data_IF_018382207151
#
_entry.id   IF_018382207151
#
_cell.length_a   1.000
_cell.length_b   1.000
_cell.length_c   1.000
_cell.angle_alpha   90.00
_cell.angle_beta   90.00
_cell.angle_gamma   90.00
#
_symmetry.space_group_name_H-M   'P 1'
#
loop_
_entity.id
_entity.type
_entity.pdbx_description
1 polymer ?
#
# COMPACT_ATOMS: atom_id res chain seq x y z
N UNK A 1 30.09 -1.22 55.73
CA UNK A 1 29.77 -0.60 54.21
C UNK A 1 29.52 -1.78 53.30
N UNK A 2 28.15 -2.44 52.93
CA UNK A 2 27.45 -3.17 51.84
C UNK A 2 27.34 -2.16 50.67
N UNK A 3 28.69 -2.17 49.46
CA UNK A 3 28.08 -1.94 48.49
C UNK A 3 26.97 -3.02 47.43
N UNK A 4 25.66 -2.29 47.49
CA UNK A 4 24.57 -3.24 46.13
C UNK A 4 24.64 -2.68 44.72
N UNK A 5 25.54 -3.67 44.18
CA UNK A 5 25.42 -3.44 42.71
C UNK A 5 24.36 -4.03 42.15
N UNK A 6 23.14 -2.81 41.74
CA UNK A 6 22.44 -3.23 40.98
C UNK A 6 22.65 -3.74 39.89
N UNK A 7 22.85 -4.52 38.79
CA UNK A 7 22.83 -4.74 37.71
C UNK A 7 21.72 -5.00 36.87
N UNK A 8 20.83 -3.81 35.95
CA UNK A 8 20.00 -3.06 34.91
C UNK A 8 20.19 -4.18 33.63
N UNK A 9 19.67 -5.20 33.77
CA UNK A 9 19.74 -6.29 32.71
C UNK A 9 18.43 -5.21 31.36
N UNK A 10 19.10 -4.34 30.77
CA UNK A 10 18.24 -4.26 29.48
C UNK A 10 17.90 -5.29 28.72
N UNK A 11 16.91 -5.69 29.07
CA UNK A 11 16.26 -6.79 27.54
C UNK A 11 15.96 -5.69 26.81
N UNK A 12 16.52 -5.59 25.87
CA UNK A 12 16.55 -4.79 24.64
C UNK A 12 15.50 -5.59 23.96
N UNK A 13 14.15 -5.91 23.79
CA UNK A 13 13.36 -6.51 22.98
C UNK A 13 13.33 -5.46 21.67
N UNK A 14 14.51 -6.02 20.65
CA UNK A 14 15.09 -6.03 19.45
C UNK A 14 13.79 -6.30 18.76
N UNK A 15 12.63 -5.60 18.52
CA UNK A 15 11.30 -6.55 17.62
C UNK A 15 11.72 -5.58 16.26
N UNK A 16 12.63 -6.60 15.85
CA UNK A 16 12.98 -6.65 14.28
C UNK A 16 11.79 -7.02 13.44
N UNK A 17 10.86 -6.14 13.49
CA UNK A 17 9.70 -6.52 12.67
C UNK A 17 10.12 -6.13 11.43
N UNK A 18 10.55 -6.62 10.86
CA UNK A 18 10.88 -6.93 8.92
C UNK A 18 11.34 -8.19 8.28
N UNK A 19 9.43 -8.60 7.99
CA UNK A 19 9.78 -9.68 7.07
C UNK A 19 10.34 -9.92 5.81
N UNK A 20 10.78 -8.83 5.40
CA UNK A 20 11.97 -8.63 4.04
C UNK A 20 13.11 -8.79 5.05
N UNK A 21 13.43 -9.60 4.29
CA UNK A 21 15.18 -9.83 4.65
C UNK A 21 15.66 -8.90 3.54
N UNK A 22 17.00 -9.01 3.86
CA UNK A 22 18.24 -8.28 2.38
C UNK A 22 18.72 -9.70 2.09
N UNK A 23 19.77 -10.48 3.15
CA UNK A 23 19.61 -12.03 2.45
C UNK A 23 19.79 -13.03 3.58
N UNK A 24 19.41 -14.44 3.36
CA UNK A 24 19.48 -15.23 4.18
C UNK A 24 20.57 -15.08 5.24
N UNK A 25 21.68 -14.93 4.78
CA UNK A 25 22.52 -14.58 6.02
C UNK A 25 22.57 -14.19 7.02
N UNK A 26 21.84 -12.39 6.55
CA UNK A 26 20.95 -11.78 7.43
C UNK A 26 20.10 -12.24 8.24
N UNK A 27 19.06 -12.92 8.06
CA UNK A 27 18.26 -13.53 8.80
C UNK A 27 18.38 -14.89 9.52
N UNK A 28 19.30 -15.79 9.25
CA UNK A 28 19.98 -16.68 9.93
C UNK A 28 20.39 -15.92 11.20
N UNK A 29 21.63 -15.15 11.04
CA UNK A 29 22.04 -13.99 12.32
C UNK A 29 21.27 -13.62 13.34
N UNK A 30 19.83 -12.92 12.68
CA UNK A 30 19.19 -12.33 13.30
C UNK A 30 18.32 -13.53 13.78
N UNK A 31 17.80 -14.41 13.45
CA UNK A 31 16.47 -15.11 13.93
C UNK A 31 16.94 -16.76 14.61
N UNK A 32 18.54 -16.70 14.01
CA UNK A 32 19.22 -18.49 14.44
C UNK A 32 18.29 -19.50 13.49
N UNK A 33 17.48 -18.90 12.42
CA UNK A 33 16.88 -19.81 11.76
C UNK A 33 17.39 -20.34 10.31
N UNK A 34 17.65 -21.40 9.60
CA UNK A 34 18.35 -21.45 8.56
C UNK A 34 16.96 -21.68 7.37
N UNK A 35 15.63 -21.70 7.62
CA UNK A 35 15.32 -21.57 6.41
C UNK A 35 13.82 -20.22 7.19
N UNK A 36 13.68 -19.81 6.30
CA UNK A 36 12.70 -18.50 6.30
C UNK A 36 11.49 -19.04 6.36
N UNK A 37 10.58 -18.43 7.06
CA UNK A 37 9.42 -18.52 8.14
C UNK A 37 8.72 -18.43 6.29
N UNK A 38 7.26 -19.10 6.44
CA UNK A 38 6.30 -18.97 5.62
C UNK A 38 5.95 -17.61 5.23
N UNK A 39 6.20 -16.13 6.22
CA UNK A 39 5.58 -15.21 6.51
C UNK A 39 6.40 -14.01 5.33
N UNK A 40 8.33 -14.98 5.77
CA UNK A 40 9.21 -14.16 5.51
C UNK A 40 9.78 -14.44 3.97
N UNK A 41 10.21 -13.29 3.32
CA UNK A 41 11.40 -13.43 2.16
C UNK A 41 12.22 -12.66 1.82
N UNK A 42 12.96 -12.74 1.02
CA UNK A 42 14.16 -11.70 0.97
C UNK A 42 13.78 -10.54 0.06
N UNK A 43 14.43 -9.83 -0.24
CA UNK A 43 14.38 -8.75 -0.97
C UNK A 43 14.43 -9.09 -2.62
N UNK A 44 15.47 -9.91 -2.79
CA UNK A 44 15.42 -10.70 -4.56
C UNK A 44 14.29 -11.26 -4.60
N UNK A 45 13.75 -11.79 -3.33
CA UNK A 45 12.34 -12.87 -3.56
C UNK A 45 11.17 -12.12 -4.50
N UNK A 46 11.11 -10.60 -3.79
CA UNK A 46 9.84 -10.10 -4.09
C UNK A 46 10.16 -8.70 -5.40
N UNK A 47 11.90 -8.81 -5.75
CA UNK A 47 12.42 -7.97 -6.97
C UNK A 47 12.41 -8.67 -8.23
N UNK A 48 12.60 -10.11 -8.13
CA UNK A 48 12.10 -11.17 -8.97
C UNK A 48 10.79 -12.17 -8.67
N UNK A 49 9.75 -11.44 -7.98
CA UNK A 49 8.87 -12.36 -7.98
C UNK A 49 8.53 -13.78 -8.00
N UNK A 50 9.50 -14.58 -6.88
CA UNK A 50 9.39 -15.41 -6.83
C UNK A 50 8.90 -16.50 -6.53
N UNK A 51 8.49 -17.56 -6.17
CA UNK A 51 7.50 -18.33 -5.33
C UNK A 51 7.46 -18.11 -4.12
N UNK A 52 8.75 -18.00 -3.52
CA UNK A 52 8.68 -17.61 -2.11
C UNK A 52 7.60 -16.62 -1.56
N UNK A 53 8.40 -15.27 -2.58
CA UNK A 53 7.41 -14.42 -2.11
C UNK A 53 5.87 -14.64 -2.47
N UNK A 54 5.36 -15.14 -3.42
CA UNK A 54 3.99 -15.48 -3.60
C UNK A 54 3.43 -16.46 -2.56
N UNK A 55 4.09 -17.37 -1.83
CA UNK A 55 3.80 -18.49 -0.92
C UNK A 55 3.42 -17.57 0.76
N UNK A 56 4.83 -16.34 0.56
CA UNK A 56 4.52 -15.37 1.76
C UNK A 56 3.30 -14.30 1.95
N UNK A 57 2.89 -14.07 0.32
CA UNK A 57 1.94 -13.19 0.34
C UNK A 57 0.46 -13.91 0.80
N UNK A 58 0.33 -14.99 -0.21
CA UNK A 58 -0.89 -15.62 0.48
C UNK A 58 -1.08 -16.51 1.78
N UNK A 59 0.10 -16.73 2.92
CA UNK A 59 0.10 -16.66 4.01
C UNK A 59 -0.27 -15.62 4.48
N UNK A 60 0.42 -14.56 4.08
CA UNK A 60 0.02 -13.14 5.17
C UNK A 60 -1.30 -12.79 4.73
N UNK A 61 -2.10 -13.33 3.82
CA UNK A 61 -3.10 -12.42 3.67
C UNK A 61 -4.18 -13.54 4.39
N UNK A 62 -4.09 -15.09 4.48
CA UNK A 62 -4.62 -15.51 5.11
C UNK A 62 -4.58 -15.59 6.37
N UNK A 63 -3.80 -14.95 7.31
CA UNK A 63 -3.44 -14.36 8.57
C UNK A 63 -3.83 -13.32 8.70
N UNK A 64 -4.07 -12.29 7.38
CA UNK A 64 -4.33 -10.99 8.54
C UNK A 64 -3.08 -10.47 8.73
N UNK A 65 -1.71 -10.65 8.14
CA UNK A 65 -0.88 -10.00 8.18
C UNK A 65 -0.17 -8.94 7.64
N UNK A 66 -1.05 -7.90 7.58
CA UNK A 66 -0.89 -6.51 6.56
C UNK A 66 -0.04 -5.56 7.21
N UNK A 67 0.36 -5.51 8.49
CA UNK A 67 1.79 -4.79 8.93
C UNK A 67 3.47 -5.47 8.76
N UNK A 68 3.22 -6.51 7.88
CA UNK A 68 4.44 -7.05 7.59
C UNK A 68 5.20 -5.73 6.27
N UNK A 69 4.33 -5.07 5.28
CA UNK A 69 4.54 -4.71 4.30
C UNK A 69 5.22 -3.21 4.64
N UNK A 70 5.76 -2.70 5.22
CA UNK A 70 6.34 -1.39 5.34
C UNK A 70 6.65 -0.25 4.88
N UNK A 71 7.27 -0.59 3.56
CA UNK A 71 7.38 0.08 2.35
C UNK A 71 6.17 0.29 1.16
N UNK A 72 5.89 1.43 0.27
CA UNK A 72 5.39 2.00 -0.65
C UNK A 72 5.97 0.67 -1.61
N UNK A 73 6.93 -0.07 -2.01
CA UNK A 73 7.52 -0.89 -2.89
C UNK A 73 6.98 -2.01 -2.45
N UNK A 74 6.97 -2.82 -1.42
CA UNK A 74 6.23 -4.04 -1.06
C UNK A 74 4.97 -3.73 -0.99
N UNK A 75 4.04 -2.80 -0.43
CA UNK A 75 2.95 -2.70 -0.65
C UNK A 75 2.26 -2.70 -2.71
N UNK A 76 2.83 -2.16 -3.01
CA UNK A 76 2.97 -2.05 -4.55
C UNK A 76 3.01 -3.59 -5.05
N UNK A 77 4.30 -4.42 -4.77
CA UNK A 77 4.26 -5.74 -4.80
C UNK A 77 3.52 -6.35 -5.19
N UNK A 78 3.01 -6.74 -3.64
CA UNK A 78 1.85 -7.05 -2.97
C UNK A 78 0.28 -6.87 -4.30
N UNK A 79 0.18 -5.73 -3.97
CA UNK A 79 -0.79 -5.04 -5.29
C UNK A 79 -0.74 -6.03 -6.42
N UNK A 80 0.38 -5.76 -7.16
CA UNK A 80 0.68 -6.25 -8.45
C UNK A 80 0.78 -7.79 -8.47
N UNK A 81 0.90 -8.43 -7.47
CA UNK A 81 0.79 -9.96 -7.24
C UNK A 81 -0.57 -10.15 -6.61
N UNK A 82 -1.48 -9.87 -5.92
CA UNK A 82 -2.92 -9.96 -6.12
C UNK A 82 -3.90 -9.88 -6.90
N UNK A 83 -3.41 -8.20 -7.76
CA UNK A 83 -4.21 -8.28 -8.86
C UNK A 83 -3.74 -9.81 -9.89
N UNK A 84 -2.95 -10.21 -10.13
CA UNK A 84 -2.60 -11.17 -10.58
C UNK A 84 -3.33 -12.69 -10.35
N UNK A 85 -3.75 -12.63 -9.46
CA UNK A 85 -4.19 -14.07 -8.73
C UNK A 85 -5.30 -14.03 -8.78
N UNK A 86 -5.97 -12.51 -8.98
CA UNK A 86 -7.35 -12.32 -8.14
C UNK A 86 -7.83 -12.08 -10.35
N UNK A 87 -7.44 -11.59 -10.78
CA UNK A 87 -7.74 -12.17 -12.54
C UNK A 87 -7.54 -13.39 -12.82
N UNK A 88 -6.74 -13.78 -12.80
CA UNK A 88 -6.05 -15.51 -12.93
C UNK A 88 -7.16 -16.22 -12.20
N UNK A 89 -8.08 -15.79 -11.39
CA UNK A 89 -9.46 -16.27 -10.77
C UNK A 89 -10.78 -15.99 -12.07
N UNK A 90 -10.66 -14.97 -12.89
CA UNK A 90 -11.65 -14.40 -13.44
C UNK A 90 -11.68 -13.48 -13.02
N UNK A 91 -11.99 -12.71 -11.43
CA UNK A 91 -12.79 -11.79 -11.21
C UNK A 91 -12.41 -10.40 -11.90
N UNK A 92 -13.65 -9.48 -11.77
CA UNK A 92 -13.13 -8.56 -12.50
C UNK A 92 -13.45 -6.95 -11.83
N UNK A 93 -12.52 -6.68 -11.01
CA UNK A 93 -12.46 -5.58 -10.27
C UNK A 93 -11.28 -4.98 -10.85
N UNK A 94 -11.49 -3.68 -10.79
CA UNK A 94 -10.64 -2.23 -10.95
C UNK A 94 -9.66 -1.63 -10.26
N UNK A 95 -9.98 -1.97 -8.85
CA UNK A 95 -9.37 -1.04 -7.86
C UNK A 95 -7.64 -1.70 -7.53
N UNK A 96 -7.70 -2.89 -7.87
CA UNK A 96 -5.92 -3.42 -8.08
C UNK A 96 -5.27 -2.27 -8.50
N UNK A 97 -5.53 -1.87 -10.05
CA UNK A 97 -5.16 -1.70 -11.11
C UNK A 97 -4.70 0.26 -10.59
N UNK A 98 -5.55 0.50 -10.00
CA UNK A 98 -5.35 1.98 -9.11
C UNK A 98 -4.82 2.08 -8.06
N UNK A 99 -4.81 1.21 -6.90
CA UNK A 99 -3.64 1.08 -6.30
C UNK A 99 -2.29 0.59 -5.96
N UNK A 100 -2.65 -0.14 -7.02
CA UNK A 100 -1.41 -0.55 -8.02
C UNK A 100 -0.40 0.53 -8.16
N UNK A 101 -1.33 1.50 -9.12
CA UNK A 101 -0.33 2.54 -10.07
C UNK A 101 -0.15 3.82 -8.64
N UNK A 102 -1.07 4.23 -7.71
CA UNK A 102 -0.88 5.09 -7.22
C UNK A 102 0.25 4.77 -6.18
N UNK A 103 0.52 3.32 -5.72
CA UNK A 103 1.69 3.19 -4.88
C UNK A 103 3.32 2.75 -5.87
N UNK A 104 2.98 3.03 -7.05
CA UNK A 104 4.13 2.86 -8.01
C UNK A 104 4.60 4.16 -7.97
N UNK A 105 3.56 4.87 -8.15
CA UNK A 105 4.08 6.76 -8.14
C UNK A 105 4.76 6.85 -6.53
N UNK A 106 3.70 6.37 -5.79
CA UNK A 106 4.90 7.16 -4.36
C UNK A 106 5.88 6.59 -4.38
N UNK A 107 6.22 5.41 -4.59
CA UNK A 107 7.52 4.71 -4.56
C UNK A 107 8.65 4.84 -4.89
N UNK A 108 8.37 5.74 -6.44
CA UNK A 108 8.96 6.63 -7.36
C UNK A 108 9.31 7.72 -6.43
N UNK A 109 8.89 8.28 -5.38
CA UNK A 109 8.77 9.42 -5.13
C UNK A 109 10.02 9.25 -3.91
N UNK A 110 10.22 8.07 -3.19
CA UNK A 110 10.94 7.59 -1.93
C UNK A 110 12.32 7.74 -2.52
N UNK A 111 12.27 6.92 -4.18
CA UNK A 111 13.35 6.59 -4.60
C UNK A 111 14.76 7.64 -4.53
N UNK A 112 15.86 7.20 -4.96
CA UNK A 112 16.58 8.50 -5.43
C UNK A 112 16.66 8.41 -6.74
N UNK A 113 16.47 9.65 -7.82
CA UNK A 113 16.85 11.54 -7.07
C UNK A 113 15.26 11.96 -6.91
N UNK A 114 14.26 11.56 -6.86
CA UNK A 114 13.05 11.98 -6.58
C UNK A 114 12.46 12.39 -4.88
N UNK A 115 13.37 11.63 -4.50
CA UNK A 115 13.06 12.24 -2.65
C UNK A 115 14.01 13.01 -2.55
N UNK A 116 15.17 13.55 -3.20
CA UNK A 116 15.77 14.97 -2.93
C UNK A 116 14.90 15.99 -2.74
N UNK A 117 13.68 15.92 -4.22
CA UNK A 117 12.69 17.14 -4.17
C UNK A 117 11.15 17.07 -3.51
N UNK A 118 11.39 15.70 -3.04
CA UNK A 118 9.77 14.79 -2.39
C UNK A 118 9.95 15.92 -0.61
N UNK A 119 9.04 16.42 -0.51
CA UNK A 119 8.66 17.16 0.73
C UNK A 119 7.98 16.43 1.85
N UNK A 120 9.15 15.71 2.76
CA UNK A 120 9.05 15.20 4.01
C UNK A 120 7.45 15.08 4.69
N UNK A 121 7.38 16.10 5.23
CA UNK A 121 5.62 15.77 5.62
C UNK A 121 4.50 15.55 4.45
N UNK A 122 4.69 16.39 3.44
CA UNK A 122 3.81 15.40 2.66
C UNK A 122 3.69 14.13 2.11
N UNK A 123 5.03 13.50 2.06
CA UNK A 123 5.86 11.95 1.77
C UNK A 123 4.72 11.29 3.04
N UNK A 124 4.68 11.90 4.52
CA UNK A 124 4.56 11.42 5.76
C UNK A 124 3.10 11.09 5.91
N UNK A 125 1.98 11.87 4.86
CA UNK A 125 1.11 12.04 5.00
C UNK A 125 0.34 10.21 3.92
N UNK A 126 1.08 10.56 3.05
CA UNK A 126 0.87 10.36 1.92
C UNK A 126 1.05 8.46 2.45
N UNK A 127 2.26 8.24 3.15
CA UNK A 127 2.51 7.06 3.84
C UNK A 127 1.56 6.47 4.63
N UNK A 128 0.96 7.54 5.72
CA UNK A 128 -0.42 7.25 6.66
C UNK A 128 -1.55 7.08 5.97
N UNK A 129 -1.60 7.60 4.35
CA UNK A 129 -2.82 7.19 3.60
C UNK A 129 -2.40 5.86 3.15
N UNK A 130 -1.66 5.32 2.34
CA UNK A 130 -1.04 4.22 2.05
C UNK A 130 -1.57 2.89 3.06
N UNK A 131 -0.50 3.06 3.84
CA UNK A 131 -0.38 2.79 5.06
C UNK A 131 -2.02 2.07 5.60
N UNK A 132 -3.11 2.79 5.83
CA UNK A 132 -4.06 3.33 6.66
C UNK A 132 -4.96 1.97 5.45
N UNK A 133 -4.87 2.39 3.80
CA UNK A 133 -5.62 1.88 3.10
C UNK A 133 -5.49 -0.07 2.81
N UNK A 134 -3.94 0.06 2.93
CA UNK A 134 -3.50 -1.26 2.73
C UNK A 134 -3.99 -2.34 4.06
N UNK A 135 -3.44 -1.99 5.09
CA UNK A 135 -4.30 -2.26 6.45
C UNK A 135 -5.38 -2.56 6.45
N UNK A 136 -6.26 -1.61 6.44
CA UNK A 136 -8.11 -1.68 6.15
C UNK A 136 -8.70 -2.68 5.23
N UNK A 137 -7.75 -2.82 4.08
CA UNK A 137 -8.45 -3.11 3.00
C UNK A 137 -8.03 -4.85 2.66
N UNK A 138 -6.95 -5.19 3.80
CA UNK A 138 -6.18 -6.36 3.66
C UNK A 138 -7.86 -7.50 4.12
N UNK A 139 -8.57 -7.13 4.84
CA UNK A 139 -9.37 -8.15 5.08
C UNK A 139 -10.50 -8.42 3.59
N UNK A 140 -11.12 -7.11 3.39
CA UNK A 140 -11.60 -7.06 2.18
C UNK A 140 -11.48 -8.00 0.85
N UNK A 141 -9.17 -7.71 0.32
CA UNK A 141 -9.15 -8.75 -0.27
C UNK A 141 -8.79 -10.08 0.06
N UNK A 142 -8.63 -10.48 1.16
CA UNK A 142 -8.91 -11.93 1.47
C UNK A 142 -10.00 -12.23 1.17
N UNK A 143 -11.09 -11.86 1.56
CA UNK A 143 -12.20 -12.49 1.40
C UNK A 143 -12.43 -12.45 -0.07
N UNK A 144 -12.08 -11.46 -0.84
CA UNK A 144 -12.35 -11.68 -2.27
C UNK A 144 -11.59 -12.93 -3.44
N UNK A 145 -9.65 -12.61 -1.83
CA UNK A 145 -9.32 -13.96 -2.60
C UNK A 145 -9.18 -15.44 -2.47
N UNK A 146 -10.34 -15.40 -1.42
CA UNK A 146 -10.88 -17.09 -0.87
C UNK A 146 -12.31 -17.26 -1.60
N UNK A 147 -12.89 -15.96 -2.05
CA UNK A 147 -13.85 -16.01 -2.88
C UNK A 147 -14.05 -16.89 -4.40
N UNK A 148 -14.93 -18.25 -4.45
CA UNK A 148 -14.88 -19.13 -5.49
C UNK A 148 -15.85 -18.42 -6.52
N UNK A 149 -16.90 -18.21 -5.82
CA UNK A 149 -17.93 -17.17 -7.48
C UNK A 149 -17.06 -16.07 -7.86
N UNK A 150 -16.92 -16.53 -9.27
CA UNK A 150 -16.56 -15.31 -10.38
C UNK A 150 -16.95 -13.86 -10.19
N UNK A 151 -17.11 -13.05 -9.68
CA UNK A 151 -16.91 -11.34 -9.75
C UNK A 151 -16.91 -11.31 -11.31
N UNK A 152 -17.90 -11.34 -11.77
CA UNK A 152 -18.50 -10.44 -13.13
C UNK A 152 -18.17 -9.00 -12.86
N UNK A 153 -18.37 -8.31 -14.35
CA UNK A 153 -18.55 -6.72 -14.34
C UNK A 153 -19.20 -6.06 -13.77
N UNK A 154 -20.85 -6.56 -13.53
CA UNK A 154 -21.74 -5.74 -12.51
C UNK A 154 -21.49 -5.83 -10.92
N UNK A 155 -20.78 -7.03 -10.83
CA UNK A 155 -20.39 -7.38 -9.60
C UNK A 155 -19.19 -6.84 -8.89
N UNK A 156 -18.11 -7.04 -9.42
CA UNK A 156 -16.76 -6.59 -9.49
C UNK A 156 -17.17 -4.58 -9.66
N UNK A 157 -18.09 -4.06 -10.15
CA UNK A 157 -18.13 -2.70 -9.64
C UNK A 157 -18.49 -2.31 -8.43
N UNK A 158 -19.74 -3.34 -7.94
CA UNK A 158 -20.46 -3.17 -6.60
C UNK A 158 -19.12 -3.43 -5.44
N UNK A 159 -18.56 -4.03 -6.22
CA UNK A 159 -16.78 -4.32 -4.80
C UNK A 159 -16.39 -3.32 -4.78
N UNK A 160 -16.03 -2.80 -6.43
CA UNK A 160 -15.16 -1.78 -6.42
C UNK A 160 -15.94 -0.41 -5.50
N UNK A 161 -16.68 0.06 -5.33
CA UNK A 161 -17.63 0.84 -5.17
C UNK A 161 -17.51 0.72 -3.68
N UNK A 162 -17.69 -0.50 -3.10
CA UNK A 162 -17.97 -0.65 -1.52
C UNK A 162 -16.20 -0.38 -0.96
N UNK A 163 -15.49 -0.26 -1.46
CA UNK A 163 -14.26 -0.62 -1.20
C UNK A 163 -13.54 0.70 -1.27
N UNK A 164 -13.90 1.56 -2.18
CA UNK A 164 -13.53 2.67 -2.44
C UNK A 164 -14.31 3.91 -1.62
N UNK A 165 -15.50 3.43 -0.79
CA UNK A 165 -16.27 4.17 0.03
C UNK A 165 -15.86 3.86 0.90
N UNK A 166 -15.34 2.79 1.34
CA UNK A 166 -14.52 2.43 3.01
C UNK A 166 -13.16 3.76 2.67
N UNK A 167 -12.37 3.18 1.77
CA UNK A 167 -11.30 3.87 1.44
C UNK A 167 -11.40 5.75 2.02
N UNK A 168 -12.46 6.47 0.66
CA UNK A 168 -12.65 7.93 0.78
C UNK A 168 -13.18 8.55 2.57
N UNK A 169 -14.37 7.34 3.08
CA UNK A 169 -15.39 8.23 4.06
C UNK A 169 -14.69 7.87 4.69
N UNK A 170 -13.80 6.63 4.79
CA UNK A 170 -13.21 6.23 6.69
C UNK A 170 -11.64 6.15 6.55
N UNK A 171 -10.91 5.87 5.75
CA UNK A 171 -9.59 5.15 5.99
C UNK A 171 -8.95 6.07 5.63
N UNK A 172 -8.83 7.06 4.31
CA UNK A 172 -8.07 8.26 4.01
C UNK A 172 -9.34 9.50 4.90
N UNK A 173 -10.20 9.52 4.91
CA UNK A 173 -10.51 10.70 5.62
C UNK A 173 -10.33 11.23 6.94
N UNK A 174 -9.88 10.44 7.90
CA UNK A 174 -9.29 10.24 9.28
C UNK A 174 -7.84 11.08 9.24
N UNK A 175 -7.28 10.53 7.97
CA UNK A 175 -5.48 11.20 7.66
C UNK A 175 -6.06 12.68 7.49
N UNK A 176 -6.37 12.84 6.20
CA UNK A 176 -6.60 14.12 5.93
C UNK A 176 -7.49 15.36 7.20
N UNK A 177 -8.36 14.92 7.71
CA UNK A 177 -8.55 15.66 9.25
C UNK A 177 -7.41 15.80 9.72
N UNK A 178 -6.64 15.53 10.07
CA UNK A 178 -5.57 15.91 10.30
C UNK A 178 -3.56 16.82 9.98
N UNK A 179 -4.23 16.86 8.92
CA UNK A 179 -3.39 17.88 7.74
C UNK A 179 -3.49 19.06 8.04
N UNK A 180 -2.69 19.95 8.16
CA UNK A 180 -2.55 21.59 8.04
C UNK A 180 -3.12 21.92 7.20
N UNK A 181 -3.54 23.38 6.64
CA UNK A 181 -3.97 23.57 5.74
C UNK A 181 -3.17 23.79 4.66
N UNK A 182 -1.81 24.29 4.94
CA UNK A 182 -0.66 24.54 4.03
C UNK A 182 -0.39 22.97 3.13
N UNK A 183 -0.40 21.74 4.15
CA UNK A 183 -0.13 20.12 3.35
C UNK A 183 -1.39 20.13 2.54
N UNK A 184 -2.23 20.05 3.02
CA UNK A 184 -3.09 19.89 2.46
C UNK A 184 -3.59 20.84 1.10
N UNK A 185 -3.19 21.77 1.21
CA UNK A 185 -3.41 22.72 -0.61
C UNK A 185 -2.11 22.69 -1.32
N UNK A 186 -0.99 21.72 -0.67
CA UNK A 186 0.05 20.96 -1.50
C UNK A 186 -0.24 19.83 -1.92
N UNK A 187 -1.17 18.78 -1.22
CA UNK A 187 -1.90 17.83 -2.26
C UNK A 187 -2.69 18.24 -2.93
N UNK A 188 -3.51 18.65 -2.72
CA UNK A 188 -4.48 19.53 -3.11
C UNK A 188 -3.61 19.93 -5.00
N UNK A 189 -2.57 20.56 -4.55
CA UNK A 189 -2.39 21.28 -6.05
C UNK A 189 -1.65 20.49 -6.42
N UNK A 190 -0.71 19.43 -6.01
CA UNK A 190 0.14 18.20 -6.93
C UNK A 190 -1.28 16.88 -7.65
N UNK A 191 -2.32 17.16 -7.22
CA UNK A 191 -3.82 16.04 -7.45
C UNK A 191 -4.44 16.81 -8.80
N UNK A 192 -4.39 18.36 -8.31
CA UNK A 192 -4.71 19.39 -9.59
C UNK A 192 -3.77 19.51 -10.78
N UNK A 193 -2.66 19.10 -10.39
CA UNK A 193 -1.70 19.07 -11.31
C UNK A 193 -1.24 21.04 -11.61
N UNK A 194 -1.55 21.41 -10.36
CA UNK A 194 -0.64 22.93 -10.25
C UNK A 194 0.69 23.12 -10.52
N UNK A 195 0.65 24.50 -11.61
CA UNK A 195 2.61 24.72 -11.30
C UNK A 195 3.44 23.92 -11.87
N UNK A 196 4.36 23.67 -11.01
CA UNK A 196 5.60 22.32 -11.54
C UNK A 196 5.34 21.18 -11.05
N UNK A 197 4.07 20.39 -10.97
CA UNK A 197 3.52 19.20 -9.83
C UNK A 197 2.67 18.47 -11.67
N UNK A 198 2.66 19.24 -12.39
CA UNK A 198 1.82 18.44 -13.64
C UNK A 198 2.71 17.13 -14.38
N UNK A 199 3.59 17.24 -13.83
CA UNK A 199 4.96 15.97 -13.83
C UNK A 199 4.71 15.01 -13.25
N UNK A 200 3.50 15.14 -12.07
CA UNK A 200 3.75 13.69 -11.47
C UNK A 200 1.95 12.81 -11.59
N UNK A 201 1.20 13.09 -12.25
CA UNK A 201 0.11 12.99 -12.14
C UNK A 201 -0.62 13.15 -13.94
N UNK A 202 -0.84 12.26 -14.36
CA UNK A 202 -1.45 12.68 -16.00
C UNK A 202 -2.96 12.98 -16.28
N UNK A 203 -2.52 14.07 -17.14
CA UNK A 203 -3.52 14.88 -17.35
C UNK A 203 -5.17 14.01 -17.28
N UNK A 204 -5.53 12.82 -18.02
CA UNK A 204 -6.89 12.18 -17.93
C UNK A 204 -6.83 12.02 -16.23
N UNK A 205 -6.35 11.72 -15.18
CA UNK A 205 -5.89 11.68 -13.88
C UNK A 205 -5.71 12.87 -12.85
N UNK A 206 -6.36 14.41 -13.54
CA UNK A 206 -6.20 15.26 -12.48
C UNK A 206 -7.59 15.51 -11.91
N UNK A 207 -7.43 15.25 -10.62
CA UNK A 207 -8.51 15.70 -9.75
C UNK A 207 -8.59 17.59 -9.17
N UNK A 208 -10.05 17.23 -9.95
CA UNK A 208 -10.54 19.05 -9.99
C UNK A 208 -12.15 19.70 -8.75
N UNK A 209 -11.46 18.67 -7.82
CA UNK A 209 -12.78 18.74 -6.52
C UNK A 209 -11.78 19.69 -5.32
N UNK A 210 -12.53 19.46 -4.52
CA UNK A 210 -12.39 19.88 -3.12
C UNK A 210 -11.54 18.87 -2.47
N UNK A 211 -9.95 18.44 -2.01
CA UNK A 211 -9.82 17.25 -1.23
C UNK A 211 -10.19 17.06 -0.05
N UNK A 212 -10.75 18.51 1.04
CA UNK A 212 -11.58 18.00 2.07
C UNK A 212 -12.87 16.80 1.83
N UNK A 213 -13.78 17.37 0.58
CA UNK A 213 -14.84 16.74 0.42
C UNK A 213 -14.53 15.63 0.38
N UNK A 214 -15.07 14.42 0.93
CA UNK A 214 -14.87 13.22 0.89
C UNK A 214 -15.89 12.73 0.04
N UNK A 215 -17.15 13.26 -0.56
CA UNK A 215 -17.51 12.73 -1.79
C UNK A 215 -17.06 12.97 -3.12
N UNK A 216 -16.66 14.50 -3.28
CA UNK A 216 -15.52 14.75 -4.43
C UNK A 216 -14.58 13.74 -4.83
N UNK A 217 -13.84 13.17 -3.45
CA UNK A 217 -12.67 11.94 -3.87
C UNK A 217 -13.26 10.78 -4.19
N UNK A 218 -14.82 10.35 -3.34
CA UNK A 218 -14.99 8.91 -3.75
C UNK A 218 -15.74 8.95 -5.40
N UNK A 219 -15.98 10.25 -6.16
CA UNK A 219 -17.02 10.33 -7.50
C UNK A 219 -15.70 10.45 -8.56
N UNK A 220 -14.47 11.19 -8.08
CA UNK A 220 -13.07 11.17 -8.58
C UNK A 220 -12.70 10.08 -8.72
N UNK A 221 -12.75 8.68 -7.75
CA UNK A 221 -12.08 7.86 -7.93
C UNK A 221 -13.02 6.92 -8.50
N UNK A 222 -14.13 6.54 -8.59
CA UNK A 222 -14.97 5.54 -9.59
C UNK A 222 -15.35 6.20 -10.70
N UNK A 223 -15.30 7.71 -10.98
CA UNK A 223 -15.80 8.07 -12.16
C UNK A 223 -14.67 8.53 -13.04
N UNK A 224 -14.06 8.75 -12.74
CA UNK A 224 -11.90 8.76 -13.15
C UNK A 224 -11.13 8.24 -13.07
N UNK A 225 -11.02 7.61 -11.86
CA UNK A 225 -9.94 6.47 -12.31
C UNK A 225 -10.00 5.33 -12.63
N UNK A 226 -11.15 4.35 -11.53
CA UNK A 226 -11.98 3.64 -12.32
C UNK A 226 -11.93 3.24 -13.50
N UNK A 227 -12.66 4.62 -14.15
CA UNK A 227 -12.83 4.28 -15.52
C UNK A 227 -11.09 4.34 -16.50
N UNK A 228 -10.59 5.24 -16.05
CA UNK A 228 -9.06 5.02 -16.83
C UNK A 228 -8.70 4.15 -16.59
N UNK A 229 -8.66 3.18 -15.26
CA UNK A 229 -7.91 1.64 -15.40
C UNK A 229 -8.90 0.73 -15.93
N UNK A 230 -10.22 0.83 -16.10
CA UNK A 230 -10.90 -0.22 -17.04
C UNK A 230 -10.46 -0.49 -18.27
N UNK A 231 -10.34 1.23 -18.45
CA UNK A 231 -10.30 0.91 -20.02
C UNK A 231 -8.53 1.11 -21.14
N UNK A 232 -7.58 0.83 -19.87
CA UNK A 232 -6.07 0.60 -20.21
C UNK A 232 -6.48 -1.38 -20.25
N UNK A 233 -5.83 -1.39 -21.56
CA UNK A 233 -5.47 -2.41 -22.15
C UNK A 233 -4.25 -3.04 -21.93
N UNK A 234 -4.23 -3.83 -21.20
CA UNK A 234 -2.45 -4.08 -20.47
C UNK A 234 -1.29 -4.31 -21.84
#
# INVERSE_FOLDING_TARGET
MRVYCFLFLFILNLSVYAKEWKSLKIYHKTTHKENLLASDWLKSDRTNNTDVWKLANSFNLENNLSQEYNSFSERKDFYKWVQTEVEKKGHQVVWFKMVYFISRKLSLMEAFPSNVFANKKIMNYANSCSESIFKNSFIEINNLFKLTSILNEKAGLEWDKDILYKEQYIWVNEIINTMDARSLKKVENILQRKCLYGIFVPKELQFMGDLENKEMRYEYALNTLRIYFKNIKR
#
